data_IF_496702139446
#
_entry.id   IF_496702139446
#
_cell.length_a   1.000
_cell.length_b   1.000
_cell.length_c   1.000
_cell.angle_alpha   90.00
_cell.angle_beta   90.00
_cell.angle_gamma   90.00
#
_symmetry.space_group_name_H-M   'P 1'
#
loop_
_entity.id
_entity.type
_entity.pdbx_description
1 polymer ?
#
# COMPACT_ATOMS: atom_id res chain seq x y z
N UNK A 1 7.57 -10.53 3.43
CA UNK A 1 8.03 -8.85 3.20
C UNK A 1 7.69 -8.73 1.43
N UNK A 2 7.47 -7.66 0.67
CA UNK A 2 7.75 -7.33 -0.28
C UNK A 2 6.83 -7.93 -1.56
N UNK A 3 5.39 -9.04 -0.89
CA UNK A 3 4.68 -9.24 -2.15
C UNK A 3 3.71 -8.43 -2.14
N UNK A 4 2.83 -9.02 -3.34
CA UNK A 4 1.13 -7.82 -3.19
C UNK A 4 0.42 -8.66 -1.98
N UNK A 5 0.17 -9.55 -1.54
CA UNK A 5 -1.04 -9.78 -0.69
C UNK A 5 -0.20 -8.60 0.75
N UNK A 6 0.79 -9.43 1.18
CA UNK A 6 1.88 -7.91 1.70
C UNK A 6 1.07 -6.78 2.32
N UNK A 7 1.65 -6.02 1.02
CA UNK A 7 1.28 -5.01 0.87
C UNK A 7 -0.54 -4.83 1.18
N UNK A 8 -1.32 -5.71 0.48
CA UNK A 8 -3.01 -5.72 0.65
C UNK A 8 -3.21 -5.57 2.17
N UNK A 9 -2.63 -6.21 3.04
CA UNK A 9 -2.77 -6.23 4.05
C UNK A 9 -2.29 -4.99 5.02
N UNK A 10 -1.23 -4.62 5.01
CA UNK A 10 -1.05 -3.39 4.99
C UNK A 10 -2.17 -2.32 5.30
N UNK A 11 -2.45 -1.90 3.65
CA UNK A 11 -3.66 -0.98 3.74
C UNK A 11 -4.72 -0.96 3.94
N UNK A 12 -5.15 -2.61 4.09
CA UNK A 12 -6.68 -2.98 4.39
C UNK A 12 -6.59 -2.44 6.89
N UNK A 13 -5.44 -2.88 6.79
CA UNK A 13 -5.01 -2.89 8.08
C UNK A 13 -5.28 -0.80 8.60
N UNK A 14 -4.51 -0.05 7.94
CA UNK A 14 -4.31 1.43 7.84
C UNK A 14 -6.30 1.60 7.57
N UNK A 15 -6.84 1.21 6.84
CA UNK A 15 -7.95 1.50 6.82
C UNK A 15 -9.15 0.62 7.87
N UNK A 16 -8.91 -0.37 8.58
CA UNK A 16 -9.56 -0.74 10.09
C UNK A 16 -9.10 0.22 10.61
N UNK A 17 -7.88 0.59 10.80
CA UNK A 17 -7.39 1.34 12.41
C UNK A 17 -8.30 2.59 12.09
N UNK A 18 -8.45 3.07 10.91
CA UNK A 18 -8.71 4.86 10.88
C UNK A 18 -10.27 3.94 10.94
N UNK A 19 -10.80 2.91 10.97
CA UNK A 19 -12.53 3.16 11.40
C UNK A 19 -12.38 2.91 12.97
N UNK A 20 -11.63 2.29 13.54
CA UNK A 20 -11.50 2.20 15.44
C UNK A 20 -10.89 3.83 15.96
N UNK A 21 -10.02 3.99 15.68
CA UNK A 21 -8.69 5.20 16.13
C UNK A 21 -9.49 6.50 16.12
N UNK A 22 -9.25 7.40 16.73
CA UNK A 22 -9.33 8.20 16.50
C UNK A 22 -8.72 9.39 16.05
N UNK A 23 -7.39 9.11 15.52
CA UNK A 23 -6.22 9.35 14.78
C UNK A 23 -6.62 8.58 13.14
N UNK A 24 -6.23 9.37 12.00
CA UNK A 24 -6.79 8.64 10.85
C UNK A 24 -5.58 8.81 9.93
N UNK A 25 -5.00 7.70 9.21
CA UNK A 25 -3.97 7.96 8.16
C UNK A 25 -4.58 7.60 7.29
N UNK A 26 -4.04 8.48 6.20
CA UNK A 26 -4.54 8.22 4.31
C UNK A 26 -3.74 6.57 4.11
N UNK A 27 -4.32 6.22 2.88
CA UNK A 27 -4.15 5.06 2.31
C UNK A 27 -2.75 5.95 1.31
N UNK A 28 -2.56 6.92 1.21
CA UNK A 28 -1.64 7.73 0.75
C UNK A 28 -0.53 8.09 1.15
N UNK A 29 -0.79 8.28 2.99
CA UNK A 29 0.37 8.40 3.89
C UNK A 29 0.91 6.68 4.30
N UNK A 30 0.38 6.01 3.85
CA UNK A 30 0.75 4.41 3.70
C UNK A 30 1.42 4.15 2.99
N UNK A 31 1.24 4.56 1.64
CA UNK A 31 1.82 4.01 0.65
C UNK A 31 3.44 4.83 0.55
N UNK A 32 3.47 6.16 0.98
CA UNK A 32 4.48 6.82 1.19
C UNK A 32 5.53 6.37 2.33
N UNK A 33 4.89 5.80 3.44
CA UNK A 33 5.70 4.92 4.36
C UNK A 33 6.18 4.17 4.01
N UNK A 34 5.53 2.79 2.87
CA UNK A 34 5.85 1.59 2.74
C UNK A 34 7.25 2.02 1.75
N UNK A 35 7.15 3.22 0.57
CA UNK A 35 8.31 3.38 -0.02
C UNK A 35 9.36 4.14 0.56
N UNK A 36 9.33 4.65 1.35
CA UNK A 36 10.37 5.00 2.37
C UNK A 36 11.20 3.58 2.82
N UNK A 37 9.92 2.71 3.41
CA UNK A 37 11.03 1.13 3.96
C UNK A 37 11.11 0.68 3.16
N UNK A 38 10.90 0.30 1.48
CA UNK A 38 11.52 -0.33 0.66
C UNK A 38 12.43 0.11 0.06
N UNK A 39 12.34 1.23 0.21
CA UNK A 39 13.85 2.19 -0.24
C UNK A 39 15.30 2.26 0.75
N UNK A 40 15.03 2.12 2.37
CA UNK A 40 15.47 1.68 2.88
C UNK A 40 16.02 0.35 3.07
N UNK A 41 15.96 -0.73 2.63
CA UNK A 41 16.32 -2.10 2.81
C UNK A 41 17.50 -1.96 1.85
N UNK A 42 18.85 -3.15 2.59
CA UNK A 42 20.10 -3.68 2.07
C UNK A 42 19.91 -4.89 1.34
N UNK A 43 19.14 -4.12 0.39
CA UNK A 43 18.55 -5.25 -1.10
C UNK A 43 19.03 -5.19 -2.43
N UNK A 44 19.29 -5.77 -3.38
CA UNK A 44 19.44 -5.23 -4.54
C UNK A 44 18.43 -4.34 -5.44
N UNK A 45 18.96 -3.75 -6.38
CA UNK A 45 18.32 -2.77 -7.28
C UNK A 45 17.23 -3.14 -7.77
N UNK A 46 17.11 -4.52 -8.38
CA UNK A 46 15.83 -5.47 -8.97
C UNK A 46 15.19 -5.47 -8.09
N UNK A 47 15.23 -6.37 -7.04
CA UNK A 47 14.69 -6.44 -5.40
C UNK A 47 13.76 -5.43 -5.69
N UNK A 48 14.37 -4.15 -5.12
CA UNK A 48 13.64 -2.95 -4.40
C UNK A 48 12.42 -2.68 -5.98
N UNK A 49 12.60 -2.66 -7.09
CA UNK A 49 12.11 -1.97 -7.93
C UNK A 49 10.64 -3.37 -8.39
N UNK A 50 10.89 -4.70 -8.15
CA UNK A 50 10.12 -5.38 -7.83
C UNK A 50 9.02 -5.20 -6.25
N UNK A 51 9.47 -4.98 -5.38
CA UNK A 51 8.97 -4.41 -3.96
C UNK A 51 8.14 -3.32 -4.58
N UNK A 52 8.60 -2.18 -5.11
CA UNK A 52 7.84 -1.05 -5.48
C UNK A 52 6.72 -1.67 -6.21
N UNK A 53 6.94 -2.07 -7.56
CA UNK A 53 6.09 -2.25 -8.59
C UNK A 53 4.70 -3.53 -7.29
N UNK A 54 5.00 -4.35 -6.83
CA UNK A 54 3.95 -4.49 -6.08
C UNK A 54 3.60 -4.10 -4.44
N UNK A 55 4.05 -2.83 -4.29
CA UNK A 55 3.62 -2.01 -3.02
C UNK A 55 2.51 -1.17 -4.68
N UNK A 56 3.03 -0.84 -5.58
CA UNK A 56 1.82 -0.27 -6.69
C UNK A 56 0.58 -0.72 -6.64
N UNK A 57 0.65 -1.68 -7.69
CA UNK A 57 -0.02 -3.16 -7.27
C UNK A 57 -1.39 -3.14 -6.44
N UNK A 58 -0.80 -3.50 -5.25
CA UNK A 58 -1.78 -3.36 -3.84
C UNK A 58 -2.39 -2.48 -3.74
N UNK A 59 -2.10 -1.37 -3.89
CA UNK A 59 -2.48 0.06 -3.69
C UNK A 59 -3.52 0.25 -4.61
N UNK A 60 -3.19 0.44 -5.85
CA UNK A 60 -4.44 -0.01 -6.76
C UNK A 60 -5.58 -0.92 -6.30
N UNK A 61 -5.35 -2.05 -6.33
CA UNK A 61 -6.91 -3.35 -5.87
C UNK A 61 -7.34 -2.49 -4.56
N UNK A 62 -6.81 -2.39 -3.54
CA UNK A 62 -7.32 -1.72 -2.46
C UNK A 62 -8.08 -0.17 -2.56
N UNK A 63 -7.62 0.89 -3.29
CA UNK A 63 -8.23 1.96 -4.06
C UNK A 63 -9.76 1.57 -5.07
N UNK A 64 -9.38 0.65 -5.35
CA UNK A 64 -10.34 -0.29 -6.47
C UNK A 64 -11.68 -0.64 -5.28
N UNK A 65 -11.25 -1.78 -4.38
CA UNK A 65 -11.86 -2.55 -3.42
C UNK A 65 -12.78 -1.17 -2.80
N UNK A 66 -12.11 0.08 -2.30
CA UNK A 66 -12.56 0.72 -1.25
C UNK A 66 -13.83 2.11 -1.90
N UNK A 67 -13.35 2.42 -3.18
CA UNK A 67 -13.82 3.06 -4.01
C UNK A 67 -14.97 2.40 -4.65
N UNK A 68 -15.32 1.10 -4.71
CA UNK A 68 -16.57 0.52 -5.34
C UNK A 68 -16.06 0.34 -7.07
N UNK A 69 -16.50 -0.52 -7.42
CA UNK A 69 -16.48 -0.73 -9.07
C UNK A 69 -16.57 0.69 -10.27
N UNK A 70 -17.64 1.68 -9.65
CA UNK A 70 -17.60 2.68 -10.73
C UNK A 70 -16.39 4.15 -10.66
N UNK A 71 -15.34 3.44 -10.06
CA UNK A 71 -14.61 4.06 -9.77
C UNK A 71 -13.26 4.08 -10.67
N UNK A 72 -13.50 4.31 -12.05
CA UNK A 72 -11.72 4.84 -13.01
C UNK A 72 -10.82 4.81 -12.83
N UNK A 73 -10.01 4.24 -12.09
CA UNK A 73 -8.19 5.22 -11.58
C UNK A 73 -8.47 5.36 -13.10
N UNK A 74 -7.92 6.41 -13.38
CA UNK A 74 -7.10 7.44 -14.60
C UNK A 74 -5.96 7.51 -14.47
#
# INVERSE_FOLDING_TARGET
MGSVEYFIDQFKSTIMNNFVSSESHSMQETLIRLKKEVDGLEIDKKSKEVFLQNLTLAYRRVLQEVAGPFVKVR
#
